data_IF_522508151560
#
_entry.id   IF_522508151560
#
_cell.length_a   1.000
_cell.length_b   1.000
_cell.length_c   1.000
_cell.angle_alpha   90.00
_cell.angle_beta   90.00
_cell.angle_gamma   90.00
#
_symmetry.space_group_name_H-M   'P 1'
#
loop_
_entity.id
_entity.type
_entity.pdbx_description
1 polymer ?
#
# COMPACT_ATOMS: atom_id res chain seq x y z
N UNK A 1 -7.21 2.00 -8.08
CA UNK A 1 -6.90 3.01 -7.36
C UNK A 1 -5.86 3.55 -7.49
N UNK A 2 -5.38 4.79 -7.03
CA UNK A 2 -4.08 5.22 -7.61
C UNK A 2 -2.35 4.73 -7.11
N UNK A 3 -2.45 3.88 -5.69
CA UNK A 3 -1.54 2.75 -5.27
C UNK A 3 -1.29 1.60 -6.55
N UNK A 4 -2.55 1.41 -6.95
CA UNK A 4 -2.58 0.01 -7.83
C UNK A 4 -1.54 0.47 -9.18
N UNK A 5 -1.74 1.43 -9.71
CA UNK A 5 -1.50 2.63 -11.04
C UNK A 5 -0.25 2.65 -10.26
N UNK A 6 0.11 3.17 -9.23
CA UNK A 6 1.98 3.58 -8.65
C UNK A 6 2.66 2.13 -8.76
N UNK A 7 1.81 0.88 -8.36
CA UNK A 7 2.37 -0.48 -8.29
C UNK A 7 2.66 -1.13 -9.71
N UNK A 8 1.75 -0.91 -10.30
CA UNK A 8 1.54 -1.58 -11.91
C UNK A 8 2.70 -0.89 -12.85
N UNK A 9 3.08 0.91 -12.56
CA UNK A 9 4.09 0.82 -13.18
C UNK A 9 5.17 1.12 -12.64
N UNK A 10 5.81 -0.12 -11.56
CA UNK A 10 6.67 -0.17 -10.99
C UNK A 10 7.03 -1.78 -11.48
N UNK A 11 6.01 -2.43 -12.04
CA UNK A 11 6.22 -4.09 -12.48
C UNK A 11 5.91 -4.42 -13.90
N UNK A 12 6.01 -2.93 -14.87
CA UNK A 12 6.00 -3.43 -16.22
C UNK A 12 4.72 -3.02 -16.77
N UNK A 13 3.57 -2.79 -16.45
CA UNK A 13 2.49 -2.18 -16.61
C UNK A 13 1.48 -3.78 -16.05
N UNK A 14 1.96 -4.95 -15.92
CA UNK A 14 0.81 -5.85 -15.45
C UNK A 14 0.64 -6.06 -14.47
N UNK A 15 -0.45 -5.83 -14.11
CA UNK A 15 -1.27 -5.46 -12.55
C UNK A 15 -1.19 -6.47 -11.85
N UNK A 16 -1.62 -7.88 -12.19
CA UNK A 16 -1.55 -9.30 -12.04
C UNK A 16 0.16 -10.14 -11.03
N UNK A 17 1.06 -9.66 -12.19
CA UNK A 17 2.13 -9.80 -11.57
C UNK A 17 2.38 -8.44 -10.54
N UNK A 18 1.99 -7.53 -10.50
CA UNK A 18 2.47 -6.44 -9.72
C UNK A 18 2.14 -6.90 -8.50
N UNK A 19 0.56 -7.64 -8.21
CA UNK A 19 0.25 -7.84 -7.25
C UNK A 19 0.99 -9.08 -6.64
N UNK A 20 0.75 -9.82 -6.86
CA UNK A 20 1.48 -11.28 -6.83
C UNK A 20 2.72 -10.79 -6.10
N UNK A 21 3.40 -10.16 -6.81
CA UNK A 21 5.61 -9.62 -6.18
C UNK A 21 4.73 -9.20 -5.16
N UNK A 22 3.86 -8.27 -4.76
CA UNK A 22 4.06 -7.43 -3.55
C UNK A 22 3.48 -8.56 -2.66
N UNK A 23 2.23 -9.41 -2.85
CA UNK A 23 2.00 -10.39 -1.44
C UNK A 23 3.11 -11.11 -1.29
N UNK A 24 3.94 -11.81 -2.62
CA UNK A 24 5.23 -12.77 -1.93
C UNK A 24 6.13 -11.74 -1.04
N UNK A 25 6.37 -10.75 -1.19
CA UNK A 25 7.49 -9.54 -0.51
C UNK A 25 6.56 -9.28 0.74
N UNK A 26 5.80 -9.15 1.12
CA UNK A 26 4.71 -8.62 2.29
C UNK A 26 4.49 -9.55 3.25
N UNK A 27 4.24 -10.81 2.57
CA UNK A 27 4.33 -12.34 3.37
C UNK A 27 5.49 -12.55 3.65
N UNK A 28 6.43 -12.45 2.82
CA UNK A 28 8.03 -12.76 3.82
C UNK A 28 8.55 -11.81 4.97
N UNK A 29 8.29 -10.34 4.58
CA UNK A 29 8.28 -9.36 5.70
C UNK A 29 7.84 -9.65 6.91
N UNK A 30 6.27 -10.03 6.85
CA UNK A 30 5.32 -9.92 7.79
C UNK A 30 5.89 -12.03 8.75
N UNK A 31 6.51 -12.76 7.84
CA UNK A 31 6.34 -14.06 8.38
C UNK A 31 5.53 -14.57 8.21
N UNK A 32 4.44 -14.51 7.74
CA UNK A 32 3.09 -15.49 7.16
C UNK A 32 3.10 -16.39 6.33
N UNK A 33 2.22 -17.26 6.31
CA UNK A 33 2.01 -18.12 5.18
C UNK A 33 0.53 -17.94 5.17
N UNK A 34 0.07 -17.25 3.97
CA UNK A 34 -1.28 -17.61 3.49
C UNK A 34 -1.60 -18.29 2.81
N UNK A 35 -1.77 -19.40 3.15
CA UNK A 35 -2.06 -20.76 2.48
C UNK A 35 -3.11 -21.26 3.39
N UNK A 36 -3.45 -20.63 4.69
CA UNK A 36 -4.48 -21.40 5.58
C UNK A 36 -5.99 -20.47 4.97
N UNK A 37 -5.62 -19.25 4.94
CA UNK A 37 -6.53 -18.24 5.10
C UNK A 37 -7.61 -18.38 4.36
N UNK A 38 -8.76 -17.85 4.50
CA UNK A 38 -9.73 -17.99 3.42
C UNK A 38 -9.90 -16.43 2.46
N UNK A 39 -10.62 -16.74 1.81
CA UNK A 39 -10.78 -16.02 0.52
C UNK A 39 -10.70 -14.38 0.62
N UNK A 40 -11.80 -14.17 1.60
CA UNK A 40 -11.70 -12.96 2.10
C UNK A 40 -10.27 -12.29 2.80
N UNK A 41 -9.45 -12.97 3.26
CA UNK A 41 -8.64 -12.57 3.74
C UNK A 41 -8.03 -12.41 3.04
N UNK A 42 -7.34 -13.78 2.25
CA UNK A 42 -6.71 -12.93 0.98
C UNK A 42 -7.17 -12.19 0.36
N UNK A 43 -7.71 -11.69 -0.15
CA UNK A 43 -8.32 -10.69 -0.98
C UNK A 43 -7.85 -9.27 0.07
N UNK A 44 -8.08 -9.23 1.45
CA UNK A 44 -7.84 -8.22 2.60
C UNK A 44 -5.88 -8.40 2.24
N UNK A 45 -5.35 -9.29 2.18
CA UNK A 45 -3.80 -9.51 2.37
C UNK A 45 -3.32 -8.47 0.95
N UNK A 46 -3.98 -8.86 -0.31
CA UNK A 46 -3.83 -8.54 -1.65
C UNK A 46 -3.85 -7.35 -2.00
N UNK A 47 -4.86 -6.47 -1.05
CA UNK A 47 -5.34 -5.20 -0.86
C UNK A 47 -4.01 -4.19 -0.09
N UNK A 48 -3.82 -4.47 0.92
CA UNK A 48 -2.86 -4.39 1.56
C UNK A 48 -1.11 -4.43 1.26
N UNK A 49 -1.23 -4.82 0.50
CA UNK A 49 0.39 -5.49 0.19
C UNK A 49 0.77 -4.93 -0.70
N UNK A 50 0.10 -4.14 -1.90
CA UNK A 50 0.23 -3.35 -2.90
C UNK A 50 0.58 -2.21 -1.92
N UNK A 51 0.38 -1.62 -0.62
CA UNK A 51 0.24 -0.47 -0.33
C UNK A 51 1.79 -0.97 0.94
N UNK A 52 1.86 -2.02 1.58
CA UNK A 52 2.58 -2.22 2.64
C UNK A 52 4.38 -2.38 2.12
N UNK A 53 4.50 -2.79 0.36
CA UNK A 53 5.14 -3.26 -0.32
C UNK A 53 5.96 -2.02 -0.61
N UNK A 54 5.40 -0.93 -0.32
CA UNK A 54 5.60 0.46 -0.41
C UNK A 54 6.63 1.38 0.60
N UNK A 55 6.13 0.67 1.63
CA UNK A 55 7.17 0.71 3.35
C UNK A 55 9.11 -0.07 3.43
N UNK A 56 9.89 0.38 3.53
CA UNK A 56 11.12 0.27 2.67
C UNK A 56 11.76 -0.84 3.47
N UNK A 57 11.12 -0.69 5.10
CA UNK A 57 11.56 -0.98 6.30
C UNK A 57 11.07 -1.60 6.97
N UNK A 58 9.75 -2.62 5.80
CA UNK A 58 9.06 -3.51 7.03
C UNK A 58 9.76 -4.83 7.53
N UNK A 59 10.17 -5.16 7.16
CA UNK A 59 11.41 -6.31 7.09
C UNK A 59 11.74 -5.92 8.41
N UNK A 60 11.99 -4.62 9.12
CA UNK A 60 12.54 -4.16 10.82
C UNK A 60 11.94 -4.00 11.54
N UNK A 61 10.63 -4.15 11.19
CA UNK A 61 9.77 -3.85 12.33
C UNK A 61 9.70 -4.93 13.38
N UNK A 62 9.30 -4.93 14.64
CA UNK A 62 9.07 -5.74 15.29
C UNK A 62 8.22 -6.62 15.45
N UNK A 63 8.53 -8.21 15.80
CA UNK A 63 7.54 -9.11 15.58
C UNK A 63 5.71 -8.56 16.09
N UNK A 64 5.63 -8.05 16.80
CA UNK A 64 4.50 -7.93 17.51
C UNK A 64 3.81 -6.20 16.79
N UNK A 65 4.77 -5.84 15.98
CA UNK A 65 4.53 -4.89 14.98
C UNK A 65 3.66 -5.48 13.59
N UNK A 66 4.17 -6.45 13.14
CA UNK A 66 3.96 -7.21 12.53
C UNK A 66 2.60 -8.07 12.64
N UNK A 67 2.80 -8.86 13.96
CA UNK A 67 1.52 -9.51 14.12
C UNK A 67 0.39 -8.59 14.10
N UNK A 68 0.56 -7.78 15.03
CA UNK A 68 -0.26 -6.30 14.49
C UNK A 68 -0.89 -5.45 13.00
N UNK A 69 -0.17 -5.67 12.14
CA UNK A 69 -0.04 -5.88 10.82
C UNK A 69 -1.00 -6.73 10.35
N UNK A 70 -1.11 -7.72 10.55
CA UNK A 70 -1.62 -9.52 10.42
C UNK A 70 -3.23 -9.19 11.03
N UNK A 71 -3.23 -9.01 12.40
CA UNK A 71 -4.48 -8.84 12.78
C UNK A 71 -5.42 -7.65 12.27
N UNK A 72 -4.98 -6.74 11.77
CA UNK A 72 -5.62 -5.22 10.87
C UNK A 72 -5.63 -6.19 9.99
N UNK A 73 -5.69 -6.69 9.02
CA UNK A 73 -6.24 -7.44 7.63
C UNK A 73 -6.75 -7.90 8.00
N UNK A 74 -6.63 -9.13 8.88
CA UNK A 74 -7.74 -10.35 9.14
C UNK A 74 -9.07 -9.72 9.18
N UNK A 75 -8.79 -8.57 10.73
CA UNK A 75 -9.95 -7.46 10.60
C UNK A 75 -10.90 -7.06 9.84
N UNK A 76 -9.78 -6.71 8.62
CA UNK A 76 -10.65 -5.91 7.45
C UNK A 76 -11.51 -7.02 6.46
N UNK A 77 -11.16 -8.77 6.60
CA UNK A 77 -11.66 -9.54 5.94
C UNK A 77 -12.93 -9.69 6.66
N UNK A 78 -12.72 -9.81 7.37
CA UNK A 78 -14.11 -9.86 8.68
C UNK A 78 -15.24 -8.58 8.58
N UNK A 79 -16.45 -9.27 9.13
CA UNK A 79 -17.72 -8.55 9.45
C UNK A 79 -17.22 -6.83 10.34
N UNK A 80 -16.12 -6.93 11.14
CA UNK A 80 -15.78 -6.44 12.70
C UNK A 80 -15.06 -5.02 11.80
N UNK A 81 -15.73 -4.24 10.92
CA UNK A 81 -15.62 -2.74 10.73
C UNK A 81 -14.71 -2.22 11.70
N UNK A 82 -15.74 -1.77 12.82
CA UNK A 82 -15.64 -1.46 14.16
C UNK A 82 -13.81 -2.37 14.60
N UNK A 83 -14.13 -3.37 14.93
CA UNK A 83 -12.56 -3.62 15.43
C UNK A 83 -11.02 -3.38 14.40
N UNK A 84 -11.65 -3.30 12.84
CA UNK A 84 -10.67 -2.98 12.14
C UNK A 84 -9.76 -2.02 12.36
N UNK A 85 -10.85 -0.50 12.25
CA UNK A 85 -10.57 1.15 12.48
C UNK A 85 -9.90 0.86 14.28
N UNK A 86 -10.38 0.56 14.75
CA UNK A 86 -9.74 0.45 16.38
C UNK A 86 -7.92 0.20 16.37
N UNK A 87 -8.15 -1.19 15.31
CA UNK A 87 -6.80 -1.90 15.45
C UNK A 87 -5.89 -0.73 14.51
N UNK A 88 -6.43 -0.36 13.36
CA UNK A 88 -5.52 0.65 12.81
C UNK A 88 -5.41 1.53 13.39
N UNK A 89 -5.80 2.16 14.24
CA UNK A 89 -5.64 3.75 15.02
C UNK A 89 -4.58 3.55 16.47
N UNK A 90 -4.73 2.03 16.32
CA UNK A 90 -3.97 1.51 17.94
C UNK A 90 -2.41 1.99 17.68
N UNK A 91 -2.21 1.85 16.03
CA UNK A 91 -0.73 0.87 15.00
C UNK A 91 -0.61 2.22 14.55
N UNK A 92 0.28 3.06 15.38
CA UNK A 92 0.96 4.38 14.77
C UNK A 92 2.15 4.20 13.96
N UNK A 93 2.81 3.13 13.96
CA UNK A 93 3.92 3.09 12.61
C UNK A 93 3.60 3.43 11.41
N UNK A 94 1.88 1.67 11.13
CA UNK A 94 1.62 2.03 10.02
C UNK A 94 0.75 3.05 9.56
N UNK A 95 0.12 3.75 10.19
CA UNK A 95 -0.71 5.38 10.01
C UNK A 95 0.49 6.35 9.16
N UNK A 96 2.04 6.63 10.13
CA UNK A 96 2.54 7.26 9.50
C UNK A 96 2.98 6.37 8.17
N UNK A 97 3.15 5.82 8.19
CA UNK A 97 3.43 5.07 6.64
C UNK A 97 2.62 4.85 5.59
N UNK A 98 1.20 5.13 5.73
CA UNK A 98 0.31 5.20 5.02
C UNK A 98 -0.03 6.71 4.75
N UNK A 99 0.63 7.85 5.69
CA UNK A 99 0.08 9.30 5.33
C UNK A 99 1.45 9.41 4.45
N UNK A 100 3.01 9.30 4.75
CA UNK A 100 3.57 9.25 4.24
C UNK A 100 3.71 8.77 2.43
N UNK A 101 3.45 8.07 2.34
CA UNK A 101 2.56 7.08 0.77
C UNK A 101 1.97 7.87 -0.07
N UNK A 102 0.73 8.70 0.97
CA UNK A 102 -0.11 8.96 0.58
C UNK A 102 -0.12 10.73 0.25
N UNK A 103 0.84 11.54 1.35
CA UNK A 103 1.44 12.82 1.28
C UNK A 103 2.71 13.11 -0.61
N UNK A 104 3.31 11.96 -0.72
CA UNK A 104 4.31 11.58 -1.96
C UNK A 104 3.41 11.42 -3.08
N UNK A 105 2.03 10.94 -3.08
CA UNK A 105 1.29 10.91 -4.17
C UNK A 105 0.82 12.08 -4.36
N UNK A 106 0.30 12.85 -4.11
CA UNK A 106 -0.14 14.30 -3.96
C UNK A 106 0.70 15.49 -4.55
N UNK A 107 2.05 15.20 -3.92
CA UNK A 107 3.10 16.60 -4.34
C UNK A 107 3.24 15.98 -6.26
N UNK A 108 3.07 14.87 -6.86
CA UNK A 108 3.39 14.54 -8.16
C UNK A 108 2.61 14.95 -9.24
N UNK A 109 1.68 15.08 -8.39
CA UNK A 109 0.24 16.00 -9.26
C UNK A 109 -0.04 17.33 -9.38
N UNK A 110 1.12 17.67 -8.83
CA UNK A 110 1.18 19.85 -8.66
C UNK A 110 1.80 19.60 -9.62
N UNK A 111 3.12 19.30 -9.81
CA UNK A 111 4.09 19.58 -10.60
C UNK A 111 3.85 19.41 -12.15
N UNK A 112 2.56 18.35 -12.27
CA UNK A 112 2.58 17.86 -13.84
C UNK A 112 1.43 19.13 -14.55
N UNK A 113 1.01 19.90 -13.37
CA UNK A 113 -0.10 21.32 -14.20
C UNK A 113 0.88 22.33 -14.37
N UNK A 114 1.62 22.73 -13.69
CA UNK A 114 2.58 23.96 -13.79
C UNK A 114 3.62 23.38 -14.83
N UNK A 115 3.99 22.47 -15.40
CA UNK A 115 4.92 22.04 -16.19
C UNK A 115 4.32 22.15 -17.57
N UNK A 116 2.96 22.44 -17.95
CA UNK A 116 2.12 22.63 -19.41
C UNK A 116 2.02 23.90 -19.31
N UNK A 117 1.43 24.79 -18.45
CA UNK A 117 1.43 26.17 -18.90
C UNK A 117 2.59 27.03 -19.30
N UNK A 118 3.76 26.52 -19.16
CA UNK A 118 5.35 27.61 -19.16
C UNK A 118 5.65 26.94 -20.83
N UNK A 119 4.79 25.90 -21.60
CA UNK A 119 5.37 25.57 -22.82
C UNK A 119 4.33 26.27 -23.96
N UNK A 120 3.46 26.64 -23.15
CA UNK A 120 1.99 27.44 -23.81
C UNK A 120 2.32 28.56 -24.06
N UNK A 121 3.26 29.23 -23.98
CA UNK A 121 4.01 30.63 -23.77
C UNK A 121 5.01 31.39 -24.53
N UNK A 122 5.71 30.42 -25.40
CA UNK A 122 7.12 30.52 -25.94
C UNK A 122 6.53 30.59 -27.46
N UNK A 123 5.85 30.56 -28.24
CA UNK A 123 5.38 30.10 -29.45
C UNK A 123 4.73 31.23 -30.09
N UNK A 124 5.57 32.86 -29.68
CA UNK A 124 4.87 33.84 -30.13
C UNK A 124 5.80 35.31 -30.07
N UNK A 125 6.53 35.06 -31.10
CA UNK A 125 7.17 35.69 -31.76
C UNK A 125 8.01 35.51 -33.51
#
# INVERSE_FOLDING_TARGET
AAVARRTARLYGGDPERARRACVEKVSDALGISAARWNDDERRALENFSLLLALVPDLSRWTEEEKSAVVRIIRAKAGADELAYLRLLQKHQRLRREIIRIGAGSRSRRRGRRQGQEAEAGSSSS
#
